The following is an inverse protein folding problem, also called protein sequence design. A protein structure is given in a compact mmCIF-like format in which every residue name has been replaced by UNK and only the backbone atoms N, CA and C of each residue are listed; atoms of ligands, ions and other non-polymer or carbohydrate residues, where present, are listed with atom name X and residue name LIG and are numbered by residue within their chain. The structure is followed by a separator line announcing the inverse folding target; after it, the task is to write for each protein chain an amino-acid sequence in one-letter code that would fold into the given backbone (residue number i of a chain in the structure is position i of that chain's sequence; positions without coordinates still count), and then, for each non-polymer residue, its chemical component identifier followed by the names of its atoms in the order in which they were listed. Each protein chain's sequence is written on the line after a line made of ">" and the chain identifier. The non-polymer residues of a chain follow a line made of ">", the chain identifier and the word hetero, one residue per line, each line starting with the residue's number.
data_IF_592428013062
#
_entry.id   IF_592428013062
#
_cell.length_a   1.000
_cell.length_b   1.000
_cell.length_c   1.000
_cell.angle_alpha   90.00
_cell.angle_beta   90.00
_cell.angle_gamma   90.00
#
_symmetry.space_group_name_H-M   'P 1'
#
loop_
_entity.id
_entity.type
_entity.pdbx_description
1 polymer ?
#
# COMPACT_ATOMS: atom_id res chain seq x y z
N UNK A 1 23.55 -5.90 -4.40
CA UNK A 1 23.17 -4.89 -3.80
C UNK A 1 24.02 -3.97 -4.72
N UNK A 2 25.02 -3.99 -5.31
CA UNK A 2 26.23 -3.05 -5.66
C UNK A 2 25.48 -2.42 -7.04
N UNK A 3 24.92 -3.59 -8.21
CA UNK A 3 24.69 -3.32 -9.74
C UNK A 3 22.99 -2.67 -9.64
N UNK A 4 22.40 -2.99 -8.47
CA UNK A 4 21.00 -2.19 -8.54
C UNK A 4 21.31 -0.86 -8.35
N UNK A 5 21.73 -0.44 -7.27
CA UNK A 5 22.43 1.14 -7.24
C UNK A 5 23.07 1.84 -8.41
N UNK A 6 23.44 0.74 -8.71
CA UNK A 6 24.18 1.42 -9.98
C UNK A 6 23.59 1.35 -11.21
N UNK A 7 22.24 1.01 -11.17
CA UNK A 7 21.43 0.74 -12.48
C UNK A 7 20.16 1.45 -11.74
N UNK A 8 19.74 2.02 -10.62
CA UNK A 8 19.14 3.37 -10.41
C UNK A 8 19.63 4.58 -10.64
N UNK A 9 21.05 4.43 -10.23
CA UNK A 9 21.92 6.32 -10.78
C UNK A 9 21.69 6.31 -12.15
N UNK A 10 21.42 5.04 -13.39
CA UNK A 10 21.58 5.29 -14.51
C UNK A 10 20.14 5.54 -15.20
N UNK A 11 19.73 5.59 -15.06
CA UNK A 11 17.85 5.49 -14.93
C UNK A 11 17.46 6.95 -14.50
N UNK A 12 17.75 7.08 -13.29
CA UNK A 12 17.34 8.45 -12.98
C UNK A 12 18.65 9.49 -13.41
N UNK A 13 19.96 9.30 -13.83
CA UNK A 13 20.91 10.26 -14.64
C UNK A 13 20.28 10.19 -16.34
N UNK A 14 19.22 9.47 -16.71
CA UNK A 14 18.80 9.46 -18.38
C UNK A 14 17.62 10.32 -18.19
N UNK A 15 17.11 10.35 -16.71
CA UNK A 15 15.95 11.38 -16.64
C UNK A 15 16.37 12.53 -16.46
N UNK A 16 17.02 12.83 -15.79
CA UNK A 16 17.31 14.23 -15.37
C UNK A 16 18.09 14.73 -16.70
N UNK A 17 18.09 14.32 -17.33
CA UNK A 17 18.49 15.22 -19.10
C UNK A 17 17.41 15.58 -20.00
N UNK A 18 16.01 15.38 -19.17
CA UNK A 18 14.88 16.05 -20.01
C UNK A 18 14.58 17.08 -19.68
N UNK A 19 14.39 18.22 -20.57
CA UNK A 19 14.47 19.57 -20.09
C UNK A 19 12.92 19.82 -19.55
N UNK A 20 13.09 20.43 -18.50
CA UNK A 20 11.22 20.50 -18.30
C UNK A 20 10.53 21.66 -19.17
N UNK A 21 9.17 21.27 -19.90
CA UNK A 21 8.80 21.89 -20.71
C UNK A 21 7.82 22.80 -20.06
N UNK A 22 7.74 23.86 -20.70
CA UNK A 22 6.57 24.75 -20.11
C UNK A 22 6.40 25.40 -18.33
N UNK A 23 7.61 25.08 -18.44
CA UNK A 23 8.44 25.70 -16.94
C UNK A 23 7.42 27.10 -16.10
N UNK A 24 7.41 28.63 -16.91
CA UNK A 24 6.86 29.32 -16.48
C UNK A 24 5.39 28.66 -16.51
N UNK A 25 4.46 28.87 -17.56
CA UNK A 25 3.25 28.28 -17.54
C UNK A 25 2.41 27.37 -16.38
N UNK A 26 3.53 26.28 -15.83
CA UNK A 26 3.05 25.44 -14.50
C UNK A 26 3.61 26.44 -13.17
N UNK A 27 4.47 27.05 -13.43
CA UNK A 27 4.69 27.99 -12.21
C UNK A 27 3.32 29.49 -12.07
N UNK A 28 2.98 29.80 -13.27
CA UNK A 28 2.03 30.57 -13.23
C UNK A 28 1.19 29.77 -12.87
N UNK A 29 -0.01 28.34 -12.58
CA UNK A 29 -0.10 28.21 -12.59
C UNK A 29 -0.31 27.93 -10.87
N UNK A 30 0.47 27.16 -10.52
CA UNK A 30 0.56 26.82 -9.05
C UNK A 30 0.43 28.55 -7.77
N UNK A 31 0.92 29.72 -8.37
CA UNK A 31 0.55 30.89 -8.30
C UNK A 31 -1.38 30.70 -8.45
N UNK A 32 -1.84 30.48 -9.32
CA UNK A 32 -3.48 30.99 -9.32
C UNK A 32 -4.11 29.84 -8.49
N UNK A 33 -3.62 28.35 -7.77
CA UNK A 33 -4.01 28.16 -7.03
C UNK A 33 -3.61 28.43 -5.76
N UNK A 34 -2.39 29.07 -5.37
CA UNK A 34 -2.23 30.06 -4.34
C UNK A 34 -3.42 30.89 -3.98
N UNK A 35 -4.23 31.40 -4.83
CA UNK A 35 -5.13 32.64 -4.54
C UNK A 35 -6.36 31.82 -4.19
N UNK A 36 -6.46 30.45 -4.36
CA UNK A 36 -7.53 29.85 -3.79
C UNK A 36 -7.58 29.42 -2.43
N UNK A 37 -6.54 29.75 -1.70
CA UNK A 37 -6.12 29.18 -0.49
C UNK A 37 -6.57 29.68 0.61
N UNK A 38 -7.25 31.36 0.42
CA UNK A 38 -8.24 31.77 1.31
C UNK A 38 -9.66 30.53 1.23
N UNK A 39 -10.28 30.64 0.30
CA UNK A 39 -11.39 30.00 0.11
C UNK A 39 -11.44 28.87 0.53
N UNK A 40 -9.98 27.83 0.41
CA UNK A 40 -10.27 26.77 1.13
C UNK A 40 -10.14 26.57 2.54
N UNK A 41 -9.77 27.77 3.23
CA UNK A 41 -9.33 27.43 4.60
C UNK A 41 -11.09 28.12 5.37
N UNK A 42 -11.81 28.86 4.51
CA UNK A 42 -12.87 29.47 4.83
C UNK A 42 -13.95 27.71 5.16
N UNK A 43 -13.77 27.06 3.48
CA UNK A 43 -14.63 25.66 3.21
C UNK A 43 -14.08 24.85 4.75
N UNK A 44 -12.94 24.52 5.17
CA UNK A 44 -12.22 23.76 6.48
C UNK A 44 -13.03 24.49 7.88
N UNK A 45 -13.11 25.82 7.92
CA UNK A 45 -13.52 26.32 9.01
C UNK A 45 -15.01 26.17 9.31
N UNK A 46 -15.95 26.40 8.03
CA UNK A 46 -17.49 25.48 7.72
C UNK A 46 -17.52 24.55 8.12
N UNK A 47 -16.54 23.48 8.28
CA UNK A 47 -16.66 22.05 8.32
C UNK A 47 -17.11 20.87 7.29
N UNK A 48 -16.79 21.60 5.79
CA UNK A 48 -16.62 20.70 4.89
C UNK A 48 -14.68 20.57 4.60
N UNK A 49 -14.86 18.98 4.51
CA UNK A 49 -13.37 18.42 4.14
C UNK A 49 -12.97 19.25 2.70
N UNK A 50 -12.05 19.33 2.48
CA UNK A 50 -11.05 19.44 0.78
C UNK A 50 -10.79 18.81 0.28
N UNK A 51 -10.99 18.53 -0.96
CA UNK A 51 -10.61 17.05 -2.11
C UNK A 51 -10.04 17.89 -3.03
N UNK A 52 -8.57 17.86 -3.09
CA UNK A 52 -7.95 18.16 -4.32
C UNK A 52 -8.17 16.90 -5.43
N UNK A 53 -8.54 17.54 -6.70
CA UNK A 53 -8.39 16.44 -7.64
C UNK A 53 -7.98 17.13 -9.10
N UNK A 54 -6.93 16.44 -10.06
CA UNK A 54 -6.43 16.73 -11.19
C UNK A 54 -5.38 16.39 -11.28
N UNK A 55 -4.65 16.34 -12.86
CA UNK A 55 -3.85 15.45 -13.05
C UNK A 55 -2.23 16.42 -12.84
N UNK A 56 -1.71 15.86 -12.72
CA UNK A 56 -0.32 16.43 -11.64
C UNK A 56 0.05 16.11 -10.41
N UNK A 57 1.56 15.85 -9.97
CA UNK A 57 1.25 16.00 -8.59
C UNK A 57 1.15 16.84 -7.52
N UNK A 58 0.01 17.02 -6.90
CA UNK A 58 -0.43 17.88 -6.05
C UNK A 58 0.34 18.03 -4.35
N UNK A 59 1.71 17.14 -4.36
CA UNK A 59 2.52 17.28 -2.88
C UNK A 59 2.73 18.76 -2.85
N UNK A 60 3.53 19.94 -3.96
CA UNK A 60 3.87 20.75 -3.85
C UNK A 60 2.37 21.97 -3.47
N UNK A 61 1.78 22.11 -4.15
CA UNK A 61 0.22 22.69 -3.80
C UNK A 61 -0.21 22.28 -2.40
N UNK A 62 -0.34 21.05 -1.82
CA UNK A 62 -0.48 20.82 -0.36
C UNK A 62 0.17 21.34 0.55
N UNK A 63 1.44 21.45 0.10
CA UNK A 63 2.56 21.77 0.97
C UNK A 63 3.36 23.37 1.26
N UNK A 64 2.73 23.70 0.31
CA UNK A 64 2.61 25.46 0.15
C UNK A 64 1.14 26.05 1.14
N UNK A 65 0.15 24.84 0.99
CA UNK A 65 -1.07 25.20 1.35
C UNK A 65 -1.01 24.90 3.47
N UNK A 66 -0.49 23.91 3.52
CA UNK A 66 0.07 23.96 5.18
C UNK A 66 0.76 24.80 5.49
N UNK A 67 1.97 25.43 4.68
CA UNK A 67 2.23 26.53 5.12
C UNK A 67 1.40 27.81 5.46
N UNK A 68 0.51 28.20 4.99
CA UNK A 68 -0.19 29.21 4.72
C UNK A 68 -1.32 29.12 5.77
N UNK A 69 -1.46 27.54 6.24
CA UNK A 69 -2.21 27.51 7.15
C UNK A 69 -1.48 27.46 8.89
N UNK A 70 -0.13 27.34 8.57
CA UNK A 70 0.42 27.74 9.86
C UNK A 70 1.16 28.87 9.90
N UNK A 71 0.93 29.91 9.05
CA UNK A 71 1.00 31.35 9.09
C UNK A 71 -0.72 31.91 9.63
N UNK A 72 -1.92 31.34 9.17
CA UNK A 72 -3.17 32.18 9.57
C UNK A 72 -3.09 31.28 11.06
N UNK A 73 -3.18 30.27 10.84
CA UNK A 73 -3.49 29.60 12.50
C UNK A 73 -2.47 28.75 13.55
N UNK A 74 -2.08 29.74 14.12
CA UNK A 74 -0.58 29.36 15.11
C UNK A 74 -0.92 28.53 16.29
N UNK A 75 -1.86 28.00 16.41
CA UNK A 75 -2.34 27.22 17.53
C UNK A 75 -2.90 25.90 17.06
N UNK A 76 -3.44 26.04 15.55
CA UNK A 76 -3.45 24.99 15.02
C UNK A 76 -2.33 23.81 14.45
N UNK A 77 -2.30 21.96 15.36
CA UNK A 77 -1.61 21.32 14.90
C UNK A 77 -1.70 20.55 13.04
N UNK A 78 -0.77 20.14 12.46
CA UNK A 78 -0.79 19.58 11.30
C UNK A 78 0.07 18.58 11.13
N UNK A 79 -1.05 17.30 10.82
CA UNK A 79 -0.67 16.01 10.43
C UNK A 79 -0.49 15.87 8.64
N UNK A 80 0.63 15.69 8.72
CA UNK A 80 0.76 15.15 6.92
C UNK A 80 0.63 13.72 6.67
N UNK A 81 -0.34 12.94 5.86
CA UNK A 81 0.04 11.78 5.99
C UNK A 81 0.31 11.04 4.46
N UNK A 82 1.30 10.42 3.86
CA UNK A 82 1.70 9.94 2.77
C UNK A 82 0.94 8.96 2.75
N UNK A 83 -0.50 8.92 1.93
CA UNK A 83 -1.00 7.40 1.47
C UNK A 83 -0.22 7.02 0.55
N UNK A 84 0.45 6.86 -0.59
CA UNK A 84 0.86 6.23 -1.14
C UNK A 84 2.38 5.54 -1.01
N UNK A 85 2.55 5.56 0.40
CA UNK A 85 3.38 4.88 0.92
C UNK A 85 3.42 3.68 1.44
N UNK A 86 4.05 2.42 1.11
CA UNK A 86 3.88 1.08 2.05
C UNK A 86 4.17 0.77 3.15
N UNK A 87 4.57 1.97 3.47
CA UNK A 87 5.30 1.88 5.34
C UNK A 87 3.82 1.98 5.91
N UNK A 88 2.58 2.86 5.17
CA UNK A 88 1.52 3.49 6.01
C UNK A 88 0.75 2.88 6.79
N UNK A 89 0.63 2.42 8.39
CA UNK A 89 -0.35 1.58 8.89
C UNK A 89 -1.60 2.80 9.17
N UNK A 90 -2.57 2.13 9.42
CA UNK A 90 -3.86 2.87 10.45
C UNK A 90 -3.32 3.18 12.05
N UNK A 91 -3.17 2.22 12.40
CA UNK A 91 -1.94 2.23 13.79
C UNK A 91 -1.45 4.26 14.35
N UNK A 92 -0.33 4.03 12.99
CA UNK A 92 0.85 5.08 13.22
C UNK A 92 -0.18 6.45 13.03
N UNK A 93 -1.29 6.47 11.93
CA UNK A 93 -2.08 7.76 11.65
C UNK A 93 -2.77 7.92 13.31
N UNK A 94 -3.25 7.16 13.36
CA UNK A 94 -4.22 7.33 14.85
C UNK A 94 -3.17 7.86 16.09
N UNK A 95 -1.92 7.34 16.01
CA UNK A 95 -1.05 7.65 17.00
C UNK A 95 -1.19 9.19 16.88
N UNK A 96 -0.59 9.43 15.50
CA UNK A 96 0.30 10.75 14.94
C UNK A 96 -1.35 11.80 15.51
N UNK A 97 -2.32 11.87 14.76
CA UNK A 97 -3.32 12.41 15.59
C UNK A 97 -3.63 12.79 16.98
N UNK A 98 -3.30 12.03 17.79
CA UNK A 98 -3.51 12.00 19.16
C UNK A 98 -2.82 12.42 19.66
N UNK A 99 -1.26 12.41 19.19
CA UNK A 99 -0.38 13.10 19.30
C UNK A 99 -0.08 14.83 19.06
N UNK A 100 -0.51 15.40 18.02
CA UNK A 100 -1.08 15.99 17.10
C UNK A 100 -2.46 17.21 18.06
N UNK A 101 -3.15 16.31 19.31
CA UNK A 101 -4.39 17.05 19.59
C UNK A 101 -3.79 17.26 21.41
N UNK A 102 -2.59 16.80 21.41
CA UNK A 102 -1.86 16.89 22.53
C UNK A 102 -1.97 16.56 23.83
N UNK A 103 -2.93 14.92 23.28
CA UNK A 103 -3.21 13.93 23.76
C UNK A 103 -1.85 13.08 25.27
N UNK A 104 -1.18 13.82 25.50
CA UNK A 104 0.13 12.51 26.38
C UNK A 104 0.07 12.14 27.35
N UNK A 105 -1.21 11.12 27.03
CA UNK A 105 -1.44 10.41 28.22
C UNK A 105 -1.02 8.79 27.53
N UNK A 106 0.13 8.35 28.23
CA UNK A 106 0.20 6.85 28.01
C UNK A 106 1.21 6.61 26.37
N UNK A 107 2.28 6.72 26.45
CA UNK A 107 2.99 5.22 26.09
C UNK A 107 2.72 4.19 26.27
N UNK A 108 2.32 3.81 27.27
CA UNK A 108 1.64 2.74 28.04
C UNK A 108 0.71 1.62 27.38
N UNK A 109 -0.29 2.52 26.49
CA UNK A 109 -1.45 1.83 25.27
C UNK A 109 -0.58 1.50 24.26
N UNK A 110 0.90 1.92 23.80
CA UNK A 110 1.35 1.06 22.39
C UNK A 110 1.39 -0.21 22.17
N UNK A 111 1.43 -1.45 23.53
CA UNK A 111 1.27 -2.29 23.91
C UNK A 111 0.63 -2.97 23.47
N UNK A 112 -0.73 -2.54 22.30
CA UNK A 112 -1.54 -3.49 21.77
C UNK A 112 -1.15 -4.21 20.88
N UNK A 113 -0.60 -5.82 20.89
CA UNK A 113 -0.59 -6.66 20.21
C UNK A 113 -1.58 -6.28 19.11
N UNK A 114 -0.58 -6.89 17.99
CA UNK A 114 -1.62 -6.52 16.35
C UNK A 114 -2.98 -6.95 15.97
N UNK A 115 -4.02 -6.87 16.75
CA UNK A 115 -4.86 -7.71 16.40
C UNK A 115 -6.22 -6.69 15.59
N UNK A 116 -6.69 -7.11 14.91
CA UNK A 116 -7.70 -5.73 14.38
C UNK A 116 -8.49 -5.65 14.88
N UNK A 117 -9.26 -5.85 15.86
CA UNK A 117 -10.40 -5.48 17.34
C UNK A 117 -9.34 -4.33 17.80
N UNK A 118 -8.12 -4.75 18.26
CA UNK A 118 -7.56 -3.09 18.80
C UNK A 118 -7.45 -1.76 18.42
N UNK A 119 -7.55 -2.14 16.98
CA UNK A 119 -7.24 -0.65 16.06
C UNK A 119 -8.86 -0.72 16.09
N UNK A 120 -9.58 -0.83 16.11
CA UNK A 120 -11.35 0.22 15.98
C UNK A 120 -11.15 0.21 17.21
N UNK A 121 -11.18 0.04 18.27
CA UNK A 121 -11.06 0.14 20.33
C UNK A 121 -10.25 1.28 20.04
N UNK A 122 -9.06 1.97 19.95
CA UNK A 122 -8.20 2.62 19.50
C UNK A 122 -8.14 3.88 18.95
N UNK A 123 -8.86 3.56 17.35
CA UNK A 123 -9.56 4.67 16.81
C UNK A 123 -11.12 5.54 17.24
N UNK A 124 -12.04 4.08 18.20
CA UNK A 124 -12.92 4.88 19.15
C UNK A 124 -12.55 5.59 20.23
N UNK A 125 -11.56 5.52 20.80
CA UNK A 125 -10.53 6.04 22.00
C UNK A 125 -10.45 7.67 21.28
N UNK A 126 -9.79 6.99 20.53
CA UNK A 126 -8.73 8.85 19.82
C UNK A 126 -10.15 8.94 19.52
N UNK A 127 -10.91 9.13 18.84
CA UNK A 127 -12.63 10.32 18.06
C UNK A 127 -12.82 10.56 19.26
N UNK A 128 -12.97 9.12 21.07
CA UNK A 128 -14.09 10.51 22.13
C UNK A 128 -13.24 11.35 22.79
N UNK A 129 -11.69 11.37 22.46
CA UNK A 129 -10.80 12.62 23.42
C UNK A 129 -10.81 13.48 22.42
N UNK A 130 -10.55 13.72 20.86
CA UNK A 130 -10.77 14.57 20.07
C UNK A 130 -11.82 15.36 20.04
N UNK A 131 -13.19 14.73 20.99
CA UNK A 131 -14.17 15.51 21.08
C UNK A 131 -14.63 16.43 21.66
N UNK A 132 -13.45 15.96 23.05
CA UNK A 132 -13.46 17.03 24.25
C UNK A 132 -12.33 17.51 23.85
N UNK A 133 -11.26 17.57 23.37
CA UNK A 133 -10.03 18.18 23.02
C UNK A 133 -11.12 19.75 22.33
N UNK A 134 -9.76 21.05 22.77
CA UNK A 134 -10.78 22.23 21.77
C UNK A 134 -9.45 22.38 20.83
N UNK A 135 -8.66 21.57 20.35
CA UNK A 135 -6.81 21.85 19.65
C UNK A 135 -7.58 21.45 17.98
N UNK A 136 -7.60 22.56 17.20
CA UNK A 136 -7.59 22.09 15.77
C UNK A 136 -6.88 21.61 15.08
N UNK A 137 -7.15 20.55 14.53
CA UNK A 137 -5.85 19.39 14.11
C UNK A 137 -6.40 19.65 12.33
N UNK A 138 -5.45 20.07 11.57
CA UNK A 138 -5.41 20.24 10.24
C UNK A 138 -4.94 18.57 9.55
N UNK A 139 -5.68 17.34 9.28
CA UNK A 139 -5.24 16.69 8.47
C UNK A 139 -4.63 16.36 7.14
N UNK A 140 -3.64 16.37 6.95
CA UNK A 140 -3.42 16.40 4.92
C UNK A 140 -3.30 14.85 4.60
N UNK A 141 -3.67 14.41 3.74
CA UNK A 141 -4.28 12.61 3.58
C UNK A 141 -3.44 12.95 1.58
N UNK A 142 -2.45 12.71 1.32
CA UNK A 142 -1.81 13.00 0.01
C UNK A 142 -2.02 11.67 -0.58
N UNK A 143 -2.84 11.44 -1.62
CA UNK A 143 -3.19 10.35 -2.22
C UNK A 143 -4.24 9.63 -1.12
N UNK A 144 -5.82 9.97 -1.33
CA UNK A 144 -6.29 8.87 -0.33
C UNK A 144 -6.98 7.54 -0.67
N UNK A 145 -6.10 6.93 -2.13
CA UNK A 145 -6.62 6.16 -2.83
C UNK A 145 -5.15 5.30 -2.55
N UNK A 146 -4.34 5.55 -1.62
CA UNK A 146 -3.40 4.97 -1.63
C UNK A 146 -3.75 3.32 -1.29
N UNK A 147 -2.54 2.47 -1.60
CA UNK A 147 -2.73 0.78 -1.24
C UNK A 147 -3.51 0.20 -0.11
N UNK A 148 -2.65 0.69 1.11
CA UNK A 148 -3.06 0.62 2.32
C UNK A 148 -4.32 1.64 2.91
N UNK A 149 -4.93 2.87 2.12
CA UNK A 149 -5.75 3.69 2.74
C UNK A 149 -7.18 3.51 2.27
N UNK A 150 -6.45 2.73 1.41
CA UNK A 150 -8.03 2.24 0.46
C UNK A 150 -9.19 1.07 1.48
N UNK A 151 -8.78 0.22 2.09
CA UNK A 151 -9.14 -0.44 2.46
C UNK A 151 -10.54 0.27 3.62
N UNK A 152 -11.83 -0.98 3.60
CA UNK A 152 -12.89 -0.16 4.14
C UNK A 152 -12.79 0.17 6.00
N UNK A 153 -11.98 -0.44 6.08
CA UNK A 153 -11.67 0.17 8.01
C UNK A 153 -11.25 1.60 8.50
N UNK A 154 -10.28 1.68 7.29
CA UNK A 154 -9.15 2.92 7.01
C UNK A 154 -10.18 3.97 6.51
N UNK A 155 -11.09 3.76 6.08
CA UNK A 155 -11.91 4.74 5.36
C UNK A 155 -12.76 5.56 6.35
N UNK A 156 -13.90 4.35 6.98
CA UNK A 156 -14.50 4.57 8.10
C UNK A 156 -13.65 5.21 9.15
N UNK A 157 -12.95 5.01 9.76
CA UNK A 157 -11.88 6.19 10.37
C UNK A 157 -11.60 7.23 10.23
N UNK A 158 -11.62 7.54 8.72
CA UNK A 158 -11.15 8.71 8.51
C UNK A 158 -12.60 9.68 8.11
N UNK A 159 -13.52 8.82 7.62
CA UNK A 159 -14.69 9.75 7.78
C UNK A 159 -15.10 9.85 9.03
N UNK A 160 -15.06 9.31 10.11
CA UNK A 160 -15.36 9.56 11.56
C UNK A 160 -14.19 10.85 12.15
N UNK A 161 -13.32 10.28 11.90
CA UNK A 161 -12.31 11.57 12.46
C UNK A 161 -12.75 13.19 11.41
N UNK A 162 -12.95 12.79 10.31
CA UNK A 162 -13.68 14.39 9.19
C UNK A 162 -15.10 14.77 9.95
N UNK A 163 -15.76 13.97 10.57
CA UNK A 163 -16.80 14.12 11.32
C UNK A 163 -16.84 15.53 12.50
N UNK A 164 -15.20 14.98 13.27
CA UNK A 164 -15.60 16.21 14.54
C UNK A 164 -15.37 17.74 14.33
N UNK A 165 -15.61 18.67 14.29
CA UNK A 165 -15.52 20.00 14.13
C UNK A 165 -14.29 20.55 14.81
N UNK A 166 -13.51 19.64 15.35
CA UNK A 166 -12.14 19.98 15.77
C UNK A 166 -11.15 19.56 14.20
N UNK A 167 -11.26 18.76 13.97
CA UNK A 167 -10.69 18.05 12.71
C UNK A 167 -11.30 18.36 11.33
N UNK A 168 -9.98 18.88 10.56
CA UNK A 168 -10.22 19.08 9.49
C UNK A 168 -9.38 18.51 8.40
N UNK A 169 -10.07 17.85 7.38
CA UNK A 169 -9.67 16.94 6.49
C UNK A 169 -9.09 17.98 5.05
N UNK A 170 -8.18 17.93 4.90
CA UNK A 170 -7.85 17.98 3.46
C UNK A 170 -7.07 16.56 2.13
N UNK A 171 -7.73 16.29 1.21
CA UNK A 171 -7.49 14.81 0.84
C UNK A 171 -7.07 15.25 -0.69
N UNK A 172 -6.36 14.50 -0.83
CA UNK A 172 -6.21 14.37 -2.42
C UNK A 172 -6.28 13.13 -3.17
N UNK A 173 -6.68 13.44 -4.19
CA UNK A 173 -6.92 12.33 -5.12
C UNK A 173 -6.05 12.32 -6.85
N UNK A 174 -5.46 11.31 -7.19
CA UNK A 174 -5.22 11.25 -8.40
C UNK A 174 -5.83 10.70 -9.75
N UNK A 175 -6.98 9.76 -9.53
CA UNK A 175 -7.78 9.05 -10.30
C UNK A 175 -9.38 10.13 -9.86
N UNK A 176 -9.83 11.41 -9.80
CA UNK A 176 -11.26 11.49 -9.99
C UNK A 176 -12.04 10.65 -9.93
N UNK A 177 -12.34 10.03 -10.99
CA UNK A 177 -13.59 9.14 -11.30
C UNK A 177 -13.02 7.74 -11.04
N UNK A 178 -13.12 7.52 -10.54
CA UNK A 178 -12.45 6.07 -8.82
C UNK A 178 -12.61 6.30 -8.10
N UNK A 179 -12.37 7.64 -7.39
CA UNK A 179 -11.93 7.98 -5.98
C UNK A 179 -13.44 7.63 -5.04
N UNK A 180 -14.29 8.33 -5.97
CA UNK A 180 -15.60 8.13 -5.37
C UNK A 180 -16.49 6.66 -5.12
N UNK A 181 -15.74 5.74 -5.54
CA UNK A 181 -16.66 4.09 -5.31
C UNK A 181 -15.56 3.93 -4.43
N UNK A 182 -15.01 4.44 -3.62
CA UNK A 182 -14.26 4.19 -2.68
C UNK A 182 -15.12 4.36 -1.20
N UNK A 183 -16.66 5.37 -1.37
CA UNK A 183 -17.40 5.55 -0.34
C UNK A 183 -18.98 5.09 -0.80
N UNK A 184 -19.20 4.53 0.48
CA UNK A 184 -20.79 4.46 0.36
C UNK A 184 -21.31 5.92 0.85
N UNK A 185 -22.48 6.14 0.32
CA UNK A 185 -23.36 7.20 0.62
C UNK A 185 -23.06 7.98 2.07
N UNK A 186 -22.96 6.70 3.13
CA UNK A 186 -22.84 7.19 4.47
C UNK A 186 -21.28 7.84 4.58
N UNK A 187 -20.35 7.21 4.00
CA UNK A 187 -19.00 7.59 4.62
C UNK A 187 -18.54 8.45 3.58
N UNK A 188 -19.46 9.01 2.26
CA UNK A 188 -19.32 10.55 1.24
C UNK A 188 -20.00 11.85 2.07
N UNK A 189 -21.68 11.12 3.18
CA UNK A 189 -21.87 11.91 3.92
C UNK A 189 -21.28 12.66 5.37
N UNK A 190 -20.18 11.37 5.71
CA UNK A 190 -19.28 11.88 6.61
C UNK A 190 -17.92 12.27 6.32
N UNK A 191 -17.71 12.46 5.20
CA UNK A 191 -16.29 12.99 4.96
C UNK A 191 -16.86 14.40 4.26
N UNK A 192 -18.24 14.75 4.12
CA UNK A 192 -18.46 16.34 3.43
C UNK A 192 -17.86 16.72 2.48
N UNK A 193 -17.02 16.58 1.73
CA UNK A 193 -16.20 17.00 0.48
C UNK A 193 -16.34 17.90 -0.20
N UNK A 194 -15.59 19.20 -0.26
CA UNK A 194 -15.95 20.53 -1.48
C UNK A 194 -14.90 20.09 -2.21
N UNK A 195 -15.03 19.49 -3.15
CA UNK A 195 -13.95 19.51 -4.67
C UNK A 195 -13.62 20.48 -5.06
N UNK A 196 -12.37 20.06 -5.32
CA UNK A 196 -11.99 21.82 -6.03
C UNK A 196 -10.48 21.06 -7.26
N UNK A 197 -11.16 21.49 -8.29
CA UNK A 197 -9.92 21.05 -9.45
C UNK A 197 -8.68 21.69 -9.56
N UNK A 198 -7.84 21.21 -9.39
CA UNK A 198 -6.36 21.23 -9.20
C UNK A 198 -5.05 21.12 -10.01
N UNK A 199 -5.58 20.67 -11.22
CA UNK A 199 -4.48 20.61 -12.06
C UNK A 199 -2.77 20.74 -11.94
N UNK A 200 -1.85 20.81 -11.65
CA UNK A 200 -0.50 20.70 -11.64
C UNK A 200 0.58 20.31 -12.79
N UNK A 201 0.38 19.36 -13.65
CA UNK A 201 1.28 18.83 -14.49
C UNK A 201 2.18 18.65 -13.62
N UNK A 202 2.71 18.32 -12.68
CA UNK A 202 3.74 18.28 -11.95
C UNK A 202 4.06 16.83 -12.44
N UNK A 203 5.03 16.16 -12.36
CA UNK A 203 5.74 14.63 -12.41
C UNK A 203 5.38 13.66 -11.09
N UNK A 204 5.03 12.58 -10.94
CA UNK A 204 4.20 12.01 -10.05
C UNK A 204 5.71 11.38 -9.49
N UNK A 205 7.01 11.59 -9.37
CA UNK A 205 8.47 11.67 -9.13
C UNK A 205 8.23 10.74 -7.54
N UNK A 206 7.81 11.36 -6.49
CA UNK A 206 7.83 10.95 -5.17
C UNK A 206 6.47 9.85 -5.15
N UNK A 207 5.38 9.90 -5.95
CA UNK A 207 3.99 8.79 -5.72
C UNK A 207 4.78 7.15 -6.32
N UNK A 208 5.59 7.34 -7.52
CA UNK A 208 6.17 6.49 -8.37
C UNK A 208 6.78 5.79 -7.50
N UNK A 209 7.72 6.66 -6.96
CA UNK A 209 8.90 6.09 -6.14
C UNK A 209 8.95 4.98 -5.17
N UNK A 210 7.33 4.31 -5.07
CA UNK A 210 6.41 3.53 -4.51
C UNK A 210 5.74 2.61 -5.52
N UNK A 211 5.48 3.10 -6.12
CA UNK A 211 4.34 2.17 -7.33
C UNK A 211 5.24 0.68 -8.11
N UNK A 212 4.72 -0.08 -7.59
CA UNK A 212 5.42 -1.40 -8.59
C UNK A 212 5.81 -1.39 -9.54
N UNK A 213 7.08 -0.62 -10.13
CA UNK A 213 7.83 -1.05 -11.51
C UNK A 213 7.68 -2.49 -11.67
N UNK A 214 6.71 -2.97 -12.49
CA UNK A 214 6.63 -3.93 -13.44
C UNK A 214 8.24 -4.56 -13.67
N UNK A 215 8.75 -4.08 -14.12
CA UNK A 215 10.10 -3.96 -14.60
C UNK A 215 11.49 -4.56 -14.36
N UNK A 216 11.69 -3.76 -13.00
CA UNK A 216 12.92 -4.70 -11.95
C UNK A 216 12.83 -4.29 -10.80
N UNK A 217 13.27 -5.66 -9.84
CA UNK A 217 14.05 -6.24 -8.90
C UNK A 217 13.65 -6.86 -7.85
N UNK A 218 14.72 -7.83 -7.16
CA UNK A 218 14.18 -9.05 -6.27
C UNK A 218 13.61 -8.27 -5.15
N UNK A 219 12.84 -7.83 -4.43
CA UNK A 219 12.76 -7.61 -3.45
C UNK A 219 11.54 -8.63 -2.57
N UNK A 220 11.38 -9.45 -1.45
CA UNK A 220 10.90 -10.59 -1.44
C UNK A 220 8.90 -9.93 -0.88
N UNK A 221 9.01 -8.82 -0.28
CA UNK A 221 7.46 -8.57 -0.11
C UNK A 221 7.13 -7.61 -1.82
N UNK A 222 7.79 -7.83 -2.48
CA UNK A 222 7.52 -7.31 -4.07
C UNK A 222 6.46 -8.26 -4.72
N UNK A 223 7.59 -9.77 -4.62
CA UNK A 223 7.30 -10.94 -5.02
C UNK A 223 5.71 -11.43 -4.92
N UNK A 224 5.34 -10.87 -3.40
CA UNK A 224 4.47 -10.76 -2.47
C UNK A 224 3.09 -10.44 -3.16
N UNK A 225 3.00 -8.94 -3.66
CA UNK A 225 2.12 -8.70 -4.16
C UNK A 225 1.57 -8.57 -5.82
N UNK A 226 2.96 -8.45 -6.52
CA UNK A 226 2.80 -9.19 -7.88
C UNK A 226 2.18 -10.54 -7.63
N UNK A 227 2.16 -11.49 -6.72
CA UNK A 227 1.79 -13.13 -7.14
C UNK A 227 0.47 -12.80 -6.45
N UNK A 228 0.00 -11.75 -5.81
CA UNK A 228 -1.62 -12.00 -5.30
C UNK A 228 -1.88 -11.52 -6.67
N UNK A 229 -1.84 -10.19 -7.17
CA UNK A 229 -2.19 -9.98 -8.26
C UNK A 229 -2.25 -11.09 -9.47
N UNK A 230 -1.08 -11.75 -9.90
CA UNK A 230 -1.21 -12.70 -10.72
C UNK A 230 -2.28 -13.81 -10.04
N UNK A 231 -1.83 -14.26 -9.09
CA UNK A 231 -3.13 -15.65 -8.24
C UNK A 231 -4.55 -15.02 -8.39
N UNK A 232 -4.67 -13.58 -8.06
CA UNK A 232 -6.28 -13.36 -8.11
C UNK A 232 -6.95 -13.43 -9.67
N UNK A 233 -6.01 -13.49 -10.90
CA UNK A 233 -6.08 -13.81 -12.16
C UNK A 233 -6.43 -15.31 -12.76
N UNK A 234 -5.99 -16.07 -11.85
CA UNK A 234 -5.66 -17.25 -12.50
C UNK A 234 -6.63 -17.92 -12.17
N UNK A 235 -6.98 -19.04 -13.09
CA UNK A 235 -8.16 -20.07 -12.81
C UNK A 235 -8.15 -21.10 -11.59
N UNK A 236 -9.43 -21.50 -10.76
CA UNK A 236 -9.62 -21.56 -9.52
C UNK A 236 -8.82 -23.24 -9.43
N UNK A 237 -8.68 -23.84 -10.52
CA UNK A 237 -7.66 -24.97 -10.83
C UNK A 237 -6.59 -24.39 -10.58
N UNK A 238 -5.76 -23.46 -11.16
CA UNK A 238 -4.52 -23.00 -11.18
C UNK A 238 -4.17 -22.76 -9.53
N UNK A 239 -5.22 -21.72 -9.08
CA UNK A 239 -4.82 -21.31 -7.59
C UNK A 239 -4.89 -22.37 -6.48
N UNK A 240 -5.32 -23.89 -6.99
CA UNK A 240 -5.48 -25.07 -5.98
C UNK A 240 -4.01 -25.65 -6.14
N UNK A 241 -3.54 -26.18 -7.21
CA UNK A 241 -2.25 -26.65 -7.84
C UNK A 241 -1.37 -25.69 -7.34
N UNK A 242 -1.63 -24.46 -7.01
CA UNK A 242 -0.09 -23.16 -6.17
C UNK A 242 -0.20 -23.64 -4.67
N UNK A 243 -1.88 -23.70 -4.08
CA UNK A 243 -2.00 -24.20 -2.94
C UNK A 243 -1.33 -25.51 -2.43
N UNK A 244 -1.77 -26.38 -3.55
CA UNK A 244 -0.68 -27.87 -3.12
C UNK A 244 0.92 -27.60 -3.50
N UNK A 245 1.44 -27.34 -3.97
CA UNK A 245 2.85 -27.06 -4.10
C UNK A 245 3.47 -26.24 -2.88
N UNK A 246 2.57 -25.20 -2.31
CA UNK A 246 2.70 -24.40 -0.78
C UNK A 246 2.63 -25.02 0.32
N UNK A 247 1.26 -26.48 0.48
CA UNK A 247 1.82 -26.93 1.50
C UNK A 247 2.46 -27.90 1.52
N UNK A 248 2.98 -28.60 0.17
CA UNK A 248 4.15 -29.28 0.38
C UNK A 248 5.45 -28.93 0.47
N UNK A 249 5.68 -27.81 0.55
CA UNK A 249 6.76 -26.90 0.84
C UNK A 249 6.94 -26.32 2.03
N UNK A 250 5.85 -26.39 2.77
CA UNK A 250 5.87 -25.78 3.98
C UNK A 250 6.35 -27.04 5.12
N UNK A 251 5.20 -27.77 4.89
CA UNK A 251 5.46 -29.74 5.35
C UNK A 251 6.77 -30.06 5.40
N UNK A 252 7.63 -30.06 4.34
CA UNK A 252 8.76 -29.93 3.93
C UNK A 252 9.75 -29.23 4.65
N UNK A 253 9.78 -28.33 4.67
CA UNK A 253 10.32 -26.92 5.59
C UNK A 253 10.55 -26.86 7.17
N UNK A 254 9.19 -27.37 7.74
CA UNK A 254 9.31 -27.72 9.06
C UNK A 254 10.35 -28.94 9.79
N UNK A 255 11.22 -29.52 9.31
CA UNK A 255 11.87 -30.75 9.50
C UNK A 255 13.44 -30.69 9.77
N UNK A 256 13.56 -28.89 9.31
CA UNK A 256 15.09 -28.82 9.91
C UNK A 256 15.43 -27.91 10.88
N UNK A 257 14.44 -27.53 11.56
CA UNK A 257 15.20 -26.22 13.05
C UNK A 257 16.20 -27.06 13.51
N UNK A 258 17.55 -26.51 13.35
CA UNK A 258 18.53 -27.01 13.82
C UNK A 258 20.17 -26.27 13.45
N UNK A 259 20.03 -25.13 14.20
CA UNK A 259 21.74 -24.47 14.08
C UNK A 259 22.02 -23.75 12.43
N UNK A 260 22.27 -22.40 12.53
CA UNK A 260 22.42 -21.23 11.90
C UNK A 260 23.90 -21.50 11.56
N UNK A 261 24.23 -21.59 10.62
CA UNK A 261 26.12 -21.47 9.32
C UNK A 261 25.86 -21.87 8.38
N UNK A 262 26.18 -21.12 7.52
CA UNK A 262 26.66 -20.88 6.01
C UNK A 262 26.15 -21.94 5.23
N UNK A 263 25.42 -21.09 4.03
CA UNK A 263 25.59 -21.20 2.45
C UNK A 263 24.94 -22.53 2.07
N UNK A 264 24.05 -22.84 2.31
CA UNK A 264 23.36 -24.47 1.60
C UNK A 264 21.76 -23.88 1.43
N UNK A 265 21.08 -23.79 -0.10
CA UNK A 265 19.86 -23.94 0.04
C UNK A 265 19.31 -25.42 0.00
N UNK A 266 19.15 -25.27 1.21
CA UNK A 266 18.88 -27.06 1.17
C UNK A 266 17.37 -27.28 0.53
N UNK A 267 16.90 -28.46 0.16
CA UNK A 267 15.95 -29.09 0.19
C UNK A 267 14.29 -28.89 0.63
N UNK A 268 13.50 -27.86 -0.26
CA UNK A 268 12.50 -27.40 -0.29
C UNK A 268 11.29 -27.19 -1.12
N UNK A 269 11.95 -28.22 -2.55
CA UNK A 269 10.97 -28.41 -3.69
C UNK A 269 10.49 -30.20 -4.35
N UNK A 270 9.27 -29.69 -4.85
CA UNK A 270 8.29 -30.77 -5.00
C UNK A 270 8.78 -31.99 -6.47
N UNK A 271 8.76 -32.93 -6.73
CA UNK A 271 9.06 -33.53 -7.50
C UNK A 271 7.44 -33.18 -9.09
N UNK A 272 7.85 -33.16 -10.27
CA UNK A 272 6.69 -33.24 -11.00
C UNK A 272 5.45 -34.65 -10.82
N UNK A 273 6.50 -35.71 -10.34
CA UNK A 273 5.40 -36.94 -10.21
C UNK A 273 5.04 -36.85 -9.08
N UNK A 274 5.46 -36.33 -7.82
CA UNK A 274 5.42 -36.35 -6.46
C UNK A 274 3.64 -35.37 -6.83
N UNK A 275 4.11 -33.84 -6.91
CA UNK A 275 3.04 -32.91 -7.32
C UNK A 275 2.00 -33.66 -8.46
N UNK A 276 2.04 -34.32 -9.05
CA UNK A 276 1.02 -34.92 -10.03
C UNK A 276 0.15 -35.72 -9.61
N UNK A 277 1.17 -36.92 -8.42
CA UNK A 277 0.02 -37.64 -7.99
C UNK A 277 -0.46 -37.14 -6.02
N UNK A 278 -0.13 -36.36 -6.09
CA UNK A 278 -0.84 -35.22 -4.72
C UNK A 278 -2.30 -34.90 -5.31
N UNK A 279 -2.38 -33.74 -6.77
CA UNK A 279 -2.79 -33.21 -7.06
C UNK A 279 -3.98 -34.18 -7.88
N UNK A 280 -3.72 -35.24 -8.03
CA UNK A 280 -4.38 -36.69 -8.50
C UNK A 280 -5.52 -37.07 -7.23
N UNK A 281 -4.85 -37.15 -6.20
CA UNK A 281 -5.10 -38.02 -4.87
C UNK A 281 -6.63 -36.54 -4.18
N UNK A 282 -6.20 -35.45 -4.56
CA UNK A 282 -7.19 -34.07 -4.17
C UNK A 282 -8.20 -33.84 -5.34
N UNK A 283 -7.88 -34.57 -6.00
CA UNK A 283 -9.12 -34.54 -7.49
C UNK A 283 -9.18 -33.13 -7.90
N UNK A 284 -7.68 -32.63 -7.87
CA UNK A 284 -7.29 -30.94 -8.79
C UNK A 284 -7.40 -30.95 -10.29
N UNK A 285 -6.59 -32.17 -10.26
CA UNK A 285 -6.72 -32.68 -11.89
C UNK A 285 -6.20 -33.89 -12.36
N UNK A 286 -6.51 -34.54 -13.50
CA UNK A 286 -6.39 -35.72 -13.93
C UNK A 286 -5.39 -35.58 -15.14
N UNK A 287 -5.33 -34.42 -15.97
CA UNK A 287 -4.46 -34.90 -16.98
C UNK A 287 -2.88 -33.98 -16.74
N UNK A 288 -1.85 -34.88 -17.07
CA UNK A 288 -0.29 -34.29 -17.27
C UNK A 288 0.17 -32.79 -17.88
N UNK A 289 -0.59 -33.05 -19.06
CA UNK A 289 -0.35 -31.54 -19.93
C UNK A 289 -1.29 -30.72 -19.04
N UNK A 290 -2.19 -30.63 -18.40
CA UNK A 290 -2.96 -29.39 -18.14
C UNK A 290 -1.96 -29.04 -16.58
N UNK A 291 -1.43 -29.81 -15.87
CA UNK A 291 -0.18 -29.77 -14.94
C UNK A 291 0.64 -29.22 -15.78
N UNK A 292 1.82 -29.43 -16.46
CA UNK A 292 2.58 -29.10 -17.36
C UNK A 292 1.79 -27.59 -18.09
N UNK A 293 0.95 -27.28 -18.14
CA UNK A 293 0.51 -26.08 -19.22
C UNK A 293 0.68 -24.98 -17.73
N UNK A 294 -0.14 -25.49 -16.39
CA UNK A 294 0.06 -24.28 -15.10
C UNK A 294 1.41 -24.07 -15.01
N UNK A 295 2.15 -25.14 -14.66
CA UNK A 295 4.16 -24.81 -14.18
C UNK A 295 4.58 -23.51 -14.81
N UNK A 296 4.26 -24.01 -16.17
CA UNK A 296 4.66 -23.35 -17.29
C UNK A 296 4.08 -21.48 -17.22
N UNK A 297 3.04 -21.49 -17.24
CA UNK A 297 2.30 -20.38 -16.83
C UNK A 297 3.02 -20.14 -14.77
N UNK A 298 3.55 -20.38 -14.13
CA UNK A 298 3.48 -20.34 -12.75
C UNK A 298 5.78 -19.96 -13.05
N UNK A 299 6.33 -20.26 -14.02
CA UNK A 299 7.59 -19.83 -14.46
C UNK A 299 7.31 -19.05 -15.03
N UNK A 300 6.17 -18.89 -16.02
CA UNK A 300 6.47 -17.23 -17.00
C UNK A 300 5.96 -15.95 -16.11
N UNK A 301 5.34 -16.14 -14.71
CA UNK A 301 5.33 -14.96 -14.12
C UNK A 301 6.04 -15.03 -12.38
N UNK A 302 7.14 -15.81 -12.81
CA UNK A 302 8.26 -16.17 -11.63
C UNK A 302 7.47 -15.83 -10.07
N UNK A 303 6.55 -17.24 -10.46
CA UNK A 303 5.82 -17.22 -9.28
C UNK A 303 6.26 -19.01 -8.92
N UNK A 304 7.41 -19.56 -9.47
CA UNK A 304 7.81 -21.33 -9.48
C UNK A 304 8.69 -20.94 -10.00
N UNK A 305 10.33 -21.00 -9.25
CA UNK A 305 11.90 -21.75 -9.59
C UNK A 305 11.62 -23.10 -10.17
N UNK A 306 12.42 -23.47 -11.03
CA UNK A 306 13.14 -24.55 -11.45
C UNK A 306 14.55 -24.43 -10.74
N UNK A 307 14.27 -25.74 -9.85
CA UNK A 307 15.61 -26.10 -9.23
C UNK A 307 16.24 -27.68 -9.83
N UNK A 308 17.45 -27.22 -10.49
CA UNK A 308 18.12 -28.71 -10.92
C UNK A 308 18.85 -29.07 -9.24
N UNK A 309 18.40 -30.21 -8.93
CA UNK A 309 19.48 -30.88 -7.68
C UNK A 309 21.12 -31.65 -8.54
N UNK A 310 22.30 -30.95 -8.11
CA UNK A 310 23.15 -31.33 -8.37
C UNK A 310 23.28 -33.02 -8.43
N UNK A 311 22.91 -33.53 -7.30
CA UNK A 311 23.07 -34.92 -7.11
C UNK A 311 22.07 -36.07 -7.31
N UNK A 312 21.15 -35.71 -7.87
CA UNK A 312 19.50 -36.99 -8.38
C UNK A 312 19.37 -36.35 -9.86
N UNK A 313 20.01 -35.11 -10.59
CA UNK A 313 19.32 -35.17 -12.22
C UNK A 313 17.86 -34.90 -12.03
N UNK A 314 17.01 -34.54 -10.91
CA UNK A 314 15.79 -34.80 -10.77
C UNK A 314 15.28 -32.96 -10.51
N UNK A 315 14.57 -32.01 -11.45
CA UNK A 315 13.77 -30.69 -11.79
C UNK A 315 12.78 -30.95 -10.60
N UNK A 316 13.54 -29.62 -9.22
CA UNK A 316 12.29 -29.64 -8.50
C UNK A 316 11.84 -28.65 -8.75
N UNK A 317 10.75 -28.38 -8.45
CA UNK A 317 9.60 -26.79 -8.21
C UNK A 317 9.42 -26.81 -7.38
N UNK A 318 9.77 -25.06 -7.26
CA UNK A 318 9.89 -24.08 -5.56
C UNK A 318 9.36 -23.05 -6.13
N UNK A 319 8.52 -22.55 -4.76
CA UNK A 319 7.99 -20.77 -4.87
C UNK A 319 9.16 -19.98 -4.29
N UNK A 320 9.99 -19.48 -4.71
CA UNK A 320 10.85 -18.73 -4.03
C UNK A 320 10.37 -17.52 -3.29
N UNK A 321 9.97 -18.17 -1.89
CA UNK A 321 8.97 -17.02 -0.83
C UNK A 321 9.72 -17.84 0.30
N UNK A 322 9.66 -16.67 1.09
CA UNK A 322 9.48 -17.24 2.85
C UNK A 322 8.21 -18.20 3.07
N UNK A 323 8.64 -19.43 3.82
CA UNK A 323 7.35 -19.55 4.49
C UNK A 323 6.28 -18.70 4.95
N UNK A 324 6.39 -17.94 6.16
CA UNK A 324 5.49 -17.13 6.43
C UNK A 324 4.46 -16.20 5.59
N UNK A 325 5.28 -15.86 4.08
CA UNK A 325 4.76 -15.65 2.96
C UNK A 325 4.14 -15.98 2.03
N UNK A 326 4.12 -17.56 2.15
CA UNK A 326 3.44 -18.54 1.35
C UNK A 326 2.09 -18.54 1.97
N UNK A 327 2.11 -18.76 3.29
CA UNK A 327 1.16 -18.77 4.56
C UNK A 327 0.05 -17.48 3.68
N UNK A 328 0.33 -16.79 3.90
CA UNK A 328 -0.42 -15.76 3.54
C UNK A 328 -1.08 -15.45 2.05
N UNK A 329 -0.06 -16.15 1.16
CA UNK A 329 -0.81 -16.37 -0.76
C UNK A 329 -1.81 -17.24 -0.67
N UNK A 330 -1.46 -18.76 0.59
CA UNK A 330 -2.55 -19.57 0.68
C UNK A 330 -3.54 -19.04 1.03
N UNK A 331 -3.74 -17.96 2.18
CA UNK A 331 -5.25 -18.02 2.22
C UNK A 331 -5.96 -16.59 1.07
N UNK A 332 -5.39 -16.30 0.63
CA UNK A 332 -5.84 -15.42 -0.90
C UNK A 332 -6.19 -16.50 -1.95
N UNK A 333 -5.81 -17.83 -1.60
CA UNK A 333 -6.18 -18.77 -3.15
C UNK A 333 -7.40 -19.80 -2.39
N UNK A 334 -7.57 -19.28 -1.44
CA UNK A 334 -8.92 -19.80 -0.31
C UNK A 334 -10.22 -20.55 -1.79
#
# INVERSE_FOLDING_TARGET
>A
MKVAKRLKLVGKERVEGIPVKHFNEKQDLLLRHGRLFPTWACSLHEGFSVFLYGFGSKKVVLSAFMTYLMEVDTEAAVVEVIGYSPHFTLKELLIQVSQAAGLTGEEEALNISGSKRSVAALAKRVVSELRKSDRSVFLFVHNIEGQNIRGEDCQEVLARLAELPNVHLVASADNASVTPLLWDQKLAGLLNFHYFHVPTYCSYEDELMYQDDIAFEENDGRRLQAASVVLSSLTQTARAVFRELGESQIAGGSSEDGEAGSGSAGSGGMQFAELFTSCREQLILSNEITLRSHLEEFIDHDLVCMQDSPDSRVTLYKIPLRTSDIERLMDLCA
#
